data_IF_702290526055
#
_entry.id   IF_702290526055
#
_cell.length_a   1.000
_cell.length_b   1.000
_cell.length_c   1.000
_cell.angle_alpha   90.00
_cell.angle_beta   90.00
_cell.angle_gamma   90.00
#
_symmetry.space_group_name_H-M   'P 1'
#
loop_
_entity.id
_entity.type
_entity.pdbx_description
1 polymer ?
#
# COMPACT_ATOMS: atom_id res chain seq x y z
N UNK A 1 0.48 29.61 12.73
CA UNK A 1 0.97 28.15 12.57
C UNK A 1 -0.06 27.09 13.79
N UNK A 2 -0.68 26.53 13.00
CA UNK A 2 -1.33 25.39 13.38
C UNK A 2 -0.19 24.39 13.75
N UNK A 3 -0.17 24.30 15.23
CA UNK A 3 1.10 23.24 15.88
C UNK A 3 0.02 21.81 16.17
N UNK A 4 0.81 20.77 15.06
CA UNK A 4 0.27 19.25 15.44
C UNK A 4 0.44 19.07 16.94
N UNK A 5 -0.32 18.66 17.39
CA UNK A 5 -0.23 17.79 18.59
C UNK A 5 0.42 16.91 18.77
N UNK A 6 1.40 15.98 19.85
CA UNK A 6 2.41 15.06 19.58
C UNK A 6 1.40 13.82 20.90
N UNK A 7 1.28 12.68 20.36
CA UNK A 7 0.27 11.83 21.22
C UNK A 7 1.06 10.24 21.10
N UNK A 8 1.13 9.00 21.38
CA UNK A 8 1.29 8.11 21.69
C UNK A 8 -0.18 6.89 21.61
N UNK A 9 -0.34 7.20 20.41
CA UNK A 9 -1.52 6.56 20.34
C UNK A 9 -1.20 4.82 19.94
N UNK A 10 -0.16 4.89 19.68
CA UNK A 10 0.52 3.24 18.94
C UNK A 10 1.41 2.99 19.66
N UNK A 11 1.58 1.88 19.86
CA UNK A 11 3.16 1.17 20.73
C UNK A 11 3.93 -0.05 19.63
N UNK A 12 4.73 -0.26 20.43
CA UNK A 12 5.77 -1.61 19.64
C UNK A 12 5.18 -2.57 20.20
N UNK A 13 4.61 -3.91 19.10
CA UNK A 13 3.90 -5.22 19.50
C UNK A 13 5.66 -6.23 20.04
N UNK A 14 5.18 -7.23 20.57
CA UNK A 14 5.95 -8.10 20.51
C UNK A 14 7.44 -7.37 21.12
N UNK A 15 7.83 -6.55 21.96
CA UNK A 15 8.67 -6.87 22.42
C UNK A 15 9.78 -5.67 22.19
N UNK A 16 9.47 -5.53 20.49
CA UNK A 16 10.52 -4.46 19.59
C UNK A 16 10.59 -4.70 18.38
N UNK A 17 11.78 -5.02 18.13
CA UNK A 17 12.45 -5.30 16.60
C UNK A 17 12.54 -6.60 16.83
N UNK A 18 11.53 -7.67 15.66
CA UNK A 18 11.81 -8.75 15.20
C UNK A 18 12.77 -9.00 14.33
N UNK A 19 13.52 -9.98 13.69
CA UNK A 19 14.09 -9.93 12.52
C UNK A 19 13.17 -11.09 11.90
N UNK A 20 13.10 -10.47 10.52
CA UNK A 20 12.82 -11.52 9.21
C UNK A 20 13.50 -12.78 9.62
N UNK A 21 13.02 -13.97 9.49
CA UNK A 21 13.47 -15.37 9.36
C UNK A 21 14.62 -15.23 8.45
N UNK A 22 15.65 -15.79 8.84
CA UNK A 22 16.72 -16.45 7.92
C UNK A 22 16.43 -17.35 6.75
N UNK A 23 15.18 -18.08 7.00
CA UNK A 23 15.11 -18.60 6.04
C UNK A 23 14.39 -17.82 4.78
N UNK A 24 14.17 -16.74 5.01
CA UNK A 24 13.96 -16.04 3.93
C UNK A 24 14.85 -15.94 3.02
N UNK A 25 15.06 -16.27 1.75
CA UNK A 25 16.60 -16.37 1.23
C UNK A 25 16.21 -15.15 0.37
N UNK A 26 18.08 -14.44 0.00
CA UNK A 26 17.96 -13.51 -1.16
C UNK A 26 17.86 -12.58 -0.81
N UNK A 27 17.84 -11.20 -1.37
CA UNK A 27 17.25 -10.11 -0.96
C UNK A 27 15.82 -9.54 -1.09
N UNK A 28 15.01 -9.11 -0.38
CA UNK A 28 13.76 -8.37 -0.44
C UNK A 28 13.77 -7.28 -1.55
N UNK A 29 12.85 -7.84 -2.41
CA UNK A 29 12.42 -6.95 -3.95
C UNK A 29 11.24 -6.26 -3.60
N UNK A 30 10.23 -7.15 -3.27
CA UNK A 30 8.92 -6.63 -3.13
C UNK A 30 8.32 -7.61 -1.68
N UNK A 31 7.53 -7.07 -1.03
CA UNK A 31 6.39 -7.45 0.24
C UNK A 31 4.82 -6.89 -0.02
N UNK A 32 3.95 -8.28 0.06
CA UNK A 32 2.78 -8.07 0.54
C UNK A 32 1.71 -8.30 1.32
N UNK A 33 0.50 -7.88 2.22
CA UNK A 33 0.00 -8.28 2.78
C UNK A 33 -1.38 -8.74 2.62
N UNK A 34 -1.86 -9.92 3.07
CA UNK A 34 -3.32 -10.25 2.97
C UNK A 34 -3.57 -11.94 3.70
N UNK A 35 -5.04 -11.31 4.24
CA UNK A 35 -5.68 -12.89 4.35
C UNK A 35 -4.68 -13.71 5.70
N UNK A 36 -4.58 -12.77 6.68
CA UNK A 36 -3.40 -13.04 7.70
C UNK A 36 -1.88 -12.95 7.39
N UNK A 37 -1.42 -13.31 6.45
CA UNK A 37 -0.32 -13.31 5.73
C UNK A 37 0.25 -12.09 5.68
N UNK A 38 2.26 -12.13 5.73
CA UNK A 38 3.19 -11.59 5.04
C UNK A 38 3.67 -12.41 4.12
N UNK A 39 4.04 -11.42 2.89
CA UNK A 39 4.52 -12.51 1.59
C UNK A 39 5.56 -11.50 1.27
N UNK A 40 6.79 -11.74 1.21
CA UNK A 40 7.91 -11.65 0.76
C UNK A 40 8.64 -12.22 -0.93
N UNK A 41 8.73 -11.51 -1.72
CA UNK A 41 9.40 -11.81 -2.76
C UNK A 41 10.86 -11.14 -2.94
N UNK A 42 11.77 -12.63 -3.41
CA UNK A 42 13.16 -12.11 -3.33
C UNK A 42 13.62 -12.24 -4.87
N UNK A 43 15.14 -11.39 -4.88
CA UNK A 43 15.55 -11.67 -6.05
C UNK A 43 15.84 -12.92 -6.25
N UNK A 44 15.96 -14.09 -5.51
CA UNK A 44 16.17 -14.78 -6.43
C UNK A 44 15.50 -15.76 -6.71
N UNK A 45 13.75 -15.22 -7.01
CA UNK A 45 12.94 -15.24 -7.88
C UNK A 45 11.91 -16.36 -6.65
N UNK A 46 12.26 -16.57 -5.63
CA UNK A 46 11.62 -17.37 -4.36
C UNK A 46 10.33 -16.28 -3.56
N UNK A 47 9.22 -17.19 -3.19
CA UNK A 47 8.32 -16.75 -2.40
C UNK A 47 7.97 -17.19 -1.19
N UNK A 48 8.36 -16.26 0.05
CA UNK A 48 8.13 -16.64 1.61
C UNK A 48 7.36 -16.19 1.82
N UNK A 49 6.66 -17.09 2.94
CA UNK A 49 4.89 -16.34 3.64
C UNK A 49 5.76 -16.40 5.12
N UNK A 50 5.40 -15.67 5.72
CA UNK A 50 5.30 -15.53 7.19
C UNK A 50 4.09 -15.56 7.83
N UNK A 51 4.15 -15.98 9.25
CA UNK A 51 2.81 -16.15 9.72
C UNK A 51 2.51 -14.39 10.49
N UNK A 52 1.36 -14.52 11.91
CA UNK A 52 1.29 -13.54 12.39
C UNK A 52 2.32 -12.97 13.47
N UNK A 53 3.53 -13.94 13.96
CA UNK A 53 4.15 -13.37 14.77
C UNK A 53 5.77 -13.37 13.67
N UNK A 54 5.38 -13.17 12.35
CA UNK A 54 6.64 -12.84 11.52
C UNK A 54 7.59 -14.32 11.40
N UNK A 55 6.99 -15.69 11.87
CA UNK A 55 7.94 -16.69 11.74
C UNK A 55 7.91 -17.21 10.39
N UNK A 56 8.56 -17.65 9.63
CA UNK A 56 8.60 -18.71 8.59
C UNK A 56 7.66 -20.02 8.40
N UNK A 57 6.82 -19.51 8.05
CA UNK A 57 5.83 -20.88 7.33
C UNK A 57 6.13 -21.75 6.48
N UNK A 58 5.74 -20.69 4.89
CA UNK A 58 6.87 -21.99 3.64
C UNK A 58 7.40 -20.90 2.86
N UNK A 59 7.90 -21.23 1.96
CA UNK A 59 8.57 -20.78 0.69
C UNK A 59 8.82 -21.84 -0.34
N UNK A 60 8.45 -21.01 -1.83
CA UNK A 60 8.42 -21.46 -3.17
C UNK A 60 9.04 -21.01 -4.13
N UNK A 61 9.61 -21.34 -5.17
CA UNK A 61 10.23 -20.93 -6.32
C UNK A 61 9.07 -20.39 -6.81
N UNK A 62 8.90 -19.65 -7.30
CA UNK A 62 7.64 -18.15 -8.34
C UNK A 62 8.17 -18.29 -9.33
N UNK A 63 9.04 -17.67 -10.00
CA UNK A 63 9.92 -16.85 -10.69
C UNK A 63 11.50 -17.90 -11.09
N UNK A 64 11.76 -17.45 -11.85
CA UNK A 64 13.38 -18.49 -12.25
C UNK A 64 14.44 -17.50 -11.78
N UNK A 65 14.30 -15.87 -11.62
CA UNK A 65 15.29 -15.21 -11.01
C UNK A 65 14.93 -13.98 -10.41
N UNK A 66 13.94 -13.16 -10.53
CA UNK A 66 13.58 -11.98 -9.62
C UNK A 66 11.88 -12.20 -9.12
N UNK A 67 11.54 -11.69 -8.53
CA UNK A 67 10.04 -11.71 -7.98
C UNK A 67 10.35 -10.10 -7.85
N UNK A 68 9.72 -9.53 -8.78
CA UNK A 68 9.86 -7.72 -8.79
C UNK A 68 8.67 -7.13 -8.37
N UNK A 69 7.53 -7.65 -8.59
CA UNK A 69 6.01 -7.12 -8.15
C UNK A 69 5.09 -8.34 -7.48
N UNK A 70 4.63 -8.21 -6.42
CA UNK A 70 3.36 -9.42 -5.97
C UNK A 70 2.64 -8.19 -5.18
N UNK A 71 1.28 -9.33 -5.28
CA UNK A 71 0.03 -8.28 -4.59
C UNK A 71 -0.94 -9.75 -4.40
N UNK A 72 -1.22 -10.04 -2.54
CA UNK A 72 -1.71 -11.03 -1.86
C UNK A 72 -3.21 -10.34 -2.76
N UNK A 73 -4.34 -11.42 -2.62
CA UNK A 73 -5.70 -10.80 -2.92
C UNK A 73 -6.62 -11.05 -1.76
N UNK A 74 -7.57 -10.34 -1.57
CA UNK A 74 -8.15 -10.28 -0.17
C UNK A 74 -9.29 -11.36 -0.14
N UNK A 75 -10.10 -11.44 -1.44
CA UNK A 75 -11.61 -11.87 -1.61
C UNK A 75 -11.16 -13.59 -1.99
N UNK A 76 -9.80 -13.75 -2.54
CA UNK A 76 -9.70 -15.34 -2.54
C UNK A 76 -8.21 -15.10 -2.17
N UNK A 77 -7.61 -16.15 -2.09
CA UNK A 77 -6.74 -16.67 -1.74
C UNK A 77 -5.34 -16.53 -2.83
N UNK A 78 -5.68 -15.64 -3.40
CA UNK A 78 -4.67 -15.99 -4.29
C UNK A 78 -3.27 -14.39 -4.48
N UNK A 79 -2.28 -15.16 -4.65
CA UNK A 79 -1.19 -14.58 -5.22
C UNK A 79 -1.00 -14.23 -6.52
N UNK A 80 -0.92 -13.09 -6.66
CA UNK A 80 -0.29 -12.60 -8.21
C UNK A 80 1.05 -12.00 -7.96
N UNK A 81 1.94 -12.39 -9.00
CA UNK A 81 3.45 -12.41 -8.99
C UNK A 81 3.76 -11.62 -10.44
N UNK A 82 4.82 -10.89 -10.42
CA UNK A 82 5.07 -10.72 -11.62
C UNK A 82 6.97 -10.72 -11.27
N UNK A 83 7.62 -11.37 -12.07
CA UNK A 83 8.89 -11.64 -12.26
C UNK A 83 9.32 -12.32 -13.63
N UNK A 84 10.71 -12.62 -13.05
CA UNK A 84 11.57 -13.30 -14.78
C UNK A 84 11.87 -14.27 -14.37
N UNK A 85 11.60 -15.19 -15.69
CA UNK A 85 11.35 -16.48 -16.26
C UNK A 85 12.19 -16.40 -16.95
N UNK A 86 13.00 -17.97 -17.34
CA UNK A 86 14.07 -18.08 -17.86
C UNK A 86 13.67 -17.75 -19.64
N UNK A 87 15.11 -17.44 -20.04
CA UNK A 87 15.13 -16.92 -21.19
C UNK A 87 14.52 -17.20 -22.39
N UNK A 88 13.91 -17.27 -23.16
CA UNK A 88 13.42 -17.30 -24.25
C UNK A 88 14.43 -17.53 -25.45
N UNK A 89 15.47 -16.42 -25.37
CA UNK A 89 16.49 -16.59 -26.14
C UNK A 89 17.33 -15.70 -25.60
N UNK A 90 19.00 -15.52 -25.72
CA UNK A 90 20.35 -15.09 -24.86
C UNK A 90 20.25 -13.72 -24.77
N UNK A 91 18.94 -13.13 -25.41
CA UNK A 91 18.71 -11.61 -24.96
C UNK A 91 17.87 -11.04 -24.58
N UNK A 92 16.77 -11.78 -24.10
CA UNK A 92 15.31 -11.54 -23.44
C UNK A 92 15.00 -12.69 -21.99
N UNK A 93 15.27 -12.12 -20.98
CA UNK A 93 14.38 -12.57 -19.86
C UNK A 93 12.61 -12.41 -20.57
N UNK A 94 11.95 -13.57 -20.16
CA UNK A 94 10.57 -13.23 -20.59
C UNK A 94 10.12 -12.95 -19.28
N UNK A 95 9.85 -11.49 -18.76
CA UNK A 95 8.74 -10.56 -17.61
C UNK A 95 7.32 -11.75 -18.00
N UNK A 96 7.12 -12.49 -16.77
CA UNK A 96 5.84 -13.08 -16.65
C UNK A 96 5.04 -12.38 -15.61
N UNK A 97 4.11 -12.62 -15.99
CA UNK A 97 2.78 -12.61 -14.38
C UNK A 97 2.33 -14.13 -14.21
N UNK A 98 2.04 -14.36 -12.96
CA UNK A 98 1.85 -15.40 -12.65
C UNK A 98 0.92 -15.68 -11.21
N UNK A 99 -0.47 -16.10 -10.86
CA UNK A 99 -1.41 -16.40 -10.36
C UNK A 99 -1.25 -17.64 -9.46
N UNK A 100 -0.43 -17.50 -8.51
CA UNK A 100 -0.87 -19.05 -7.48
C UNK A 100 -2.00 -18.95 -6.75
N UNK A 101 -2.50 -20.01 -6.13
CA UNK A 101 -3.91 -20.60 -5.37
C UNK A 101 -3.45 -20.76 -4.31
N UNK A 102 -3.27 -20.21 -3.25
CA UNK A 102 -2.35 -20.45 -1.76
C UNK A 102 -3.88 -21.56 -0.58
N UNK A 103 -4.58 -22.36 -1.18
CA UNK A 103 -4.98 -23.14 -0.49
C UNK A 103 -4.95 -24.03 -1.45
N UNK A 104 -4.68 -24.32 -2.38
CA UNK A 104 -4.06 -25.80 -3.23
C UNK A 104 -2.84 -25.62 -3.20
N UNK A 105 -2.76 -26.67 -2.06
CA UNK A 105 -0.92 -27.04 -2.35
C UNK A 105 -1.08 -28.23 -3.23
N UNK A 106 0.08 -28.44 -4.28
CA UNK A 106 0.15 -29.85 -5.23
C UNK A 106 1.76 -30.63 -4.04
N UNK A 107 0.93 -31.81 -3.85
CA UNK A 107 1.75 -32.98 -3.19
C UNK A 107 3.05 -33.23 -3.62
N UNK A 108 4.31 -32.74 -3.64
CA UNK A 108 5.66 -33.38 -4.25
C UNK A 108 6.28 -34.34 -3.29
N UNK A 109 6.48 -35.09 -3.99
CA UNK A 109 6.76 -36.61 -3.27
C UNK A 109 7.92 -36.50 -2.36
N UNK A 110 8.33 -35.40 -2.10
CA UNK A 110 9.79 -34.62 -1.08
C UNK A 110 9.45 -33.67 -0.48
N UNK A 111 8.96 -33.52 0.73
CA UNK A 111 9.15 -32.31 1.68
C UNK A 111 9.07 -30.39 1.75
N UNK A 112 8.42 -30.36 0.30
CA UNK A 112 8.30 -29.14 -0.17
C UNK A 112 6.63 -29.26 -0.76
N UNK A 113 5.45 -28.96 -0.25
CA UNK A 113 4.32 -28.51 -0.83
C UNK A 113 4.20 -27.36 -1.73
N UNK A 114 4.26 -26.91 -2.99
CA UNK A 114 4.20 -25.77 -3.72
C UNK A 114 2.71 -25.34 -3.96
N UNK A 115 2.05 -24.40 -4.33
CA UNK A 115 1.31 -23.66 -4.23
C UNK A 115 0.58 -24.10 -5.79
N UNK A 116 -0.43 -24.35 -6.59
CA UNK A 116 -1.01 -24.19 -7.55
C UNK A 116 -0.77 -23.67 -8.37
N UNK A 117 0.24 -23.22 -9.53
CA UNK A 117 0.04 -21.66 -10.49
C UNK A 117 -1.09 -22.03 -11.42
N UNK A 118 -2.40 -21.10 -11.01
CA UNK A 118 -2.97 -21.17 -11.73
C UNK A 118 -3.41 -20.69 -13.29
N UNK A 119 -2.26 -19.69 -13.32
CA UNK A 119 -2.27 -18.77 -14.62
C UNK A 119 -0.96 -18.21 -14.67
N UNK A 120 -0.31 -18.06 -16.15
CA UNK A 120 0.61 -17.76 -16.86
C UNK A 120 0.45 -16.75 -17.44
N UNK A 121 0.97 -15.54 -17.75
CA UNK A 121 1.21 -14.90 -18.76
C UNK A 121 1.98 -13.63 -18.91
N UNK A 122 2.43 -14.41 -20.16
CA UNK A 122 3.39 -13.45 -20.75
C UNK A 122 2.76 -11.48 -20.81
N UNK A 123 3.82 -10.89 -20.17
CA UNK A 123 3.62 -9.33 -19.84
C UNK A 123 3.73 -8.53 -21.92
N UNK A 124 4.66 -8.50 -21.87
CA UNK A 124 5.86 -8.62 -23.11
C UNK A 124 5.71 -9.17 -24.10
N UNK A 125 4.82 -8.33 -25.24
CA UNK A 125 4.05 -9.25 -26.87
C UNK A 125 4.34 -8.09 -27.85
N UNK A 126 4.32 -9.09 -28.87
CA UNK A 126 4.08 -7.27 -30.09
C UNK A 126 3.47 -6.50 -29.96
N UNK A 127 2.24 -6.44 -28.96
CA UNK A 127 1.33 -5.48 -28.78
C UNK A 127 1.80 -4.39 -27.92
N UNK A 128 2.63 -5.24 -26.72
CA UNK A 128 3.24 -4.76 -25.71
C UNK A 128 4.41 -4.55 -25.78
N UNK A 129 5.30 -3.65 -26.49
CA UNK A 129 7.14 -3.66 -26.50
C UNK A 129 7.72 -3.85 -25.02
N UNK A 130 8.46 -4.52 -24.87
CA UNK A 130 9.48 -4.31 -23.29
C UNK A 130 9.81 -2.91 -23.15
N UNK A 131 9.27 -2.78 -21.58
CA UNK A 131 9.76 -1.94 -20.81
C UNK A 131 9.96 -1.84 -19.47
N UNK A 132 10.47 -1.35 -19.22
CA UNK A 132 10.52 -1.09 -17.15
C UNK A 132 9.34 -0.80 -16.65
N UNK A 133 9.14 -2.54 -15.80
CA UNK A 133 7.87 -2.06 -14.86
C UNK A 133 8.24 -1.24 -13.66
N UNK A 134 7.42 -0.26 -13.28
CA UNK A 134 7.34 0.39 -12.34
C UNK A 134 6.68 0.61 -10.99
N UNK A 135 5.39 0.19 -11.87
CA UNK A 135 4.26 0.02 -10.48
C UNK A 135 3.64 -1.08 -10.93
N UNK A 136 2.70 -1.75 -9.77
CA UNK A 136 1.66 -2.67 -10.18
C UNK A 136 0.47 -2.74 -9.30
N UNK A 137 -0.77 -2.87 -10.13
CA UNK A 137 -1.83 -2.87 -8.90
C UNK A 137 -3.15 -3.51 -9.43
N UNK A 138 -3.37 -4.99 -8.78
CA UNK A 138 -4.37 -5.94 -8.91
C UNK A 138 -5.76 -5.42 -8.15
N UNK A 139 -6.97 -5.33 -8.90
CA UNK A 139 -8.17 -5.03 -8.41
C UNK A 139 -8.93 -6.29 -8.62
N UNK A 140 -9.46 -6.62 -7.50
CA UNK A 140 -10.84 -7.96 -7.53
C UNK A 140 -11.89 -7.43 -7.99
N UNK A 141 -12.61 -7.69 -9.13
CA UNK A 141 -13.82 -6.81 -9.84
C UNK A 141 -14.42 -7.96 -9.05
N UNK A 142 -15.06 -9.22 -9.60
CA UNK A 142 -16.03 -10.30 -9.37
C UNK A 142 -15.19 -11.39 -9.62
N UNK A 143 -14.93 -12.21 -8.42
CA UNK A 143 -14.09 -13.43 -8.47
C UNK A 143 -14.96 -13.75 -9.98
N UNK A 144 -14.20 -14.62 -10.73
CA UNK A 144 -13.15 -14.78 -10.63
C UNK A 144 -12.45 -13.84 -11.71
N UNK A 145 -12.96 -12.59 -12.09
CA UNK A 145 -12.20 -11.45 -13.17
C UNK A 145 -11.40 -10.78 -12.14
N UNK A 146 -10.12 -10.08 -12.64
CA UNK A 146 -9.26 -9.37 -12.28
C UNK A 146 -8.86 -8.76 -13.21
N UNK A 147 -8.50 -7.11 -12.71
CA UNK A 147 -8.27 -6.27 -13.25
C UNK A 147 -6.84 -5.79 -12.90
N UNK A 148 -5.65 -5.98 -13.92
CA UNK A 148 -4.20 -5.72 -12.96
C UNK A 148 -3.86 -4.74 -14.21
N UNK A 149 -3.19 -3.62 -13.62
CA UNK A 149 -2.30 -2.36 -14.20
C UNK A 149 -1.12 -2.33 -13.64
N UNK A 150 0.03 -2.56 -14.72
CA UNK A 150 0.86 -2.53 -14.65
C UNK A 150 1.97 -1.08 -15.14
N UNK A 151 2.39 -0.43 -14.56
CA UNK A 151 3.14 0.91 -14.65
C UNK A 151 4.03 0.74 -15.30
N UNK A 152 4.68 1.47 -16.27
CA UNK A 152 5.87 1.34 -16.94
C UNK A 152 6.71 2.99 -17.05
N UNK A 153 8.10 2.69 -17.17
CA UNK A 153 8.89 3.74 -17.31
C UNK A 153 8.31 5.05 -18.46
N UNK A 154 7.90 4.32 -19.53
CA UNK A 154 7.52 5.37 -20.29
C UNK A 154 6.09 5.73 -20.84
N UNK A 155 5.33 6.08 -19.17
CA UNK A 155 4.02 6.69 -19.42
C UNK A 155 3.23 5.89 -19.30
N UNK A 156 3.55 4.59 -19.93
CA UNK A 156 2.27 3.19 -20.11
C UNK A 156 1.64 3.02 -19.46
N UNK A 157 0.69 2.46 -19.04
CA UNK A 157 -0.02 1.27 -18.09
C UNK A 157 -0.69 0.29 -19.59
N UNK A 158 0.14 -1.34 -18.85
CA UNK A 158 -0.45 -2.12 -19.84
C UNK A 158 -1.80 -2.68 -18.21
N UNK A 159 -3.02 -3.04 -18.83
CA UNK A 159 -4.14 -3.42 -18.50
C UNK A 159 -4.43 -4.95 -19.29
N UNK A 160 -4.83 -5.70 -18.17
CA UNK A 160 -5.06 -7.49 -18.22
C UNK A 160 -6.81 -7.74 -17.25
N UNK A 161 -7.20 -7.74 -18.14
CA UNK A 161 -8.79 -8.04 -17.56
C UNK A 161 -9.16 -9.27 -17.74
N UNK A 162 -10.04 -9.84 -16.84
CA UNK A 162 -10.24 -11.42 -17.08
C UNK A 162 -10.47 -12.15 -15.96
N UNK A 163 -10.52 -13.22 -16.63
CA UNK A 163 -10.68 -14.93 -15.45
C UNK A 163 -9.15 -15.24 -16.46
N UNK A 164 -7.97 -15.25 -15.25
CA UNK A 164 -6.63 -15.68 -15.94
C UNK A 164 -6.67 -17.32 -15.94
N UNK A 165 -7.02 -17.76 -15.09
CA UNK A 165 -7.34 -19.52 -15.10
C UNK A 165 -7.85 -20.27 -16.00
N UNK A 166 -8.55 -19.33 -16.94
CA UNK A 166 -9.59 -19.86 -17.76
C UNK A 166 -9.00 -19.12 -19.17
N UNK A 167 -8.12 -18.69 -18.98
CA UNK A 167 -7.54 -17.62 -20.22
C UNK A 167 -7.94 -16.94 -21.17
N UNK A 168 -9.01 -16.42 -20.10
CA UNK A 168 -9.90 -15.16 -20.69
C UNK A 168 -9.59 -14.06 -20.41
N UNK A 169 -9.01 -13.47 -21.40
CA UNK A 169 -8.81 -12.03 -20.92
C UNK A 169 -8.01 -11.44 -21.68
N UNK A 170 -8.91 -10.09 -21.82
CA UNK A 170 -8.50 -9.00 -22.64
C UNK A 170 -7.19 -7.81 -21.69
N UNK A 171 -6.72 -7.29 -23.40
CA UNK A 171 -5.25 -6.66 -23.00
C UNK A 171 -6.21 -5.01 -23.33
N UNK A 172 -5.48 -4.26 -22.94
CA UNK A 172 -5.42 -2.69 -23.06
C UNK A 172 -4.37 -1.97 -22.88
N UNK A 173 -3.95 -0.72 -23.42
CA UNK A 173 -3.04 0.07 -23.42
C UNK A 173 -3.70 1.74 -22.69
N UNK A 174 -3.19 2.08 -21.72
CA UNK A 174 -3.88 3.57 -21.76
C UNK A 174 -2.18 4.53 -21.74
N UNK A 175 -2.27 5.40 -21.94
CA UNK A 175 -1.19 6.21 -21.89
C UNK A 175 -1.12 7.71 -21.01
N UNK A 176 -0.64 7.72 -20.18
CA UNK A 176 -0.23 9.57 -19.49
C UNK A 176 -0.07 10.55 -19.99
N UNK A 177 0.71 10.36 -21.16
CA UNK A 177 1.70 11.56 -22.08
C UNK A 177 1.13 11.55 -23.23
N UNK A 178 1.01 12.98 -23.64
CA UNK A 178 1.00 12.49 -25.22
C UNK A 178 2.08 12.38 -25.90
N UNK A 179 2.10 11.59 -27.36
CA UNK A 179 3.24 10.77 -28.11
C UNK A 179 4.08 11.53 -28.60
N UNK A 180 3.43 12.94 -28.38
CA UNK A 180 4.22 14.22 -29.03
C UNK A 180 5.12 14.83 -28.01
N UNK A 181 5.58 14.66 -26.83
CA UNK A 181 6.48 14.80 -26.00
C UNK A 181 7.85 13.92 -25.23
N UNK A 182 9.08 14.06 -25.86
CA UNK A 182 9.71 13.06 -25.57
C UNK A 182 10.22 12.58 -24.24
N UNK A 183 9.56 13.47 -23.39
CA UNK A 183 9.63 13.24 -21.62
C UNK A 183 8.99 12.53 -21.30
N UNK A 184 9.13 11.26 -21.19
CA UNK A 184 8.18 9.90 -21.00
C UNK A 184 8.36 10.02 -19.38
N UNK A 185 7.36 10.34 -18.42
CA UNK A 185 7.73 10.14 -17.14
C UNK A 185 7.01 9.12 -16.76
N UNK A 186 7.59 8.09 -16.14
CA UNK A 186 7.48 7.18 -15.30
C UNK A 186 6.28 6.65 -14.30
N UNK A 187 5.11 5.75 -14.21
CA UNK A 187 4.38 5.68 -13.88
C UNK A 187 4.82 5.43 -12.50
N UNK A 188 4.56 6.00 -11.39
CA UNK A 188 4.70 6.28 -10.25
C UNK A 188 4.25 5.50 -9.03
N UNK A 189 2.72 5.72 -9.43
CA UNK A 189 1.70 5.12 -8.74
C UNK A 189 0.36 4.92 -8.93
N UNK A 190 -0.20 4.08 -9.26
CA UNK A 190 -1.85 3.23 -9.26
C UNK A 190 -2.92 3.30 -8.59
N UNK A 191 -3.83 3.87 -8.38
CA UNK A 191 -4.79 3.59 -7.46
C UNK A 191 -6.51 3.25 -7.83
N UNK A 192 -6.81 2.42 -8.07
CA UNK A 192 -8.61 1.76 -8.40
C UNK A 192 -8.99 2.31 -7.97
N UNK A 193 -10.34 3.27 -7.72
CA UNK A 193 -11.37 3.78 -7.55
C UNK A 193 -12.33 3.16 -8.21
N UNK A 194 -13.64 2.58 -7.16
CA UNK A 194 -14.57 1.82 -7.82
C UNK A 194 -16.19 2.24 -6.63
N UNK A 195 -16.88 3.52 -8.12
CA UNK A 195 -18.03 3.72 -7.02
C UNK A 195 -19.07 3.67 -8.28
N UNK A 196 -20.15 2.52 -7.26
CA UNK A 196 -21.12 1.78 -7.94
C UNK A 196 -20.48 0.63 -9.64
N UNK A 197 -21.00 0.82 -10.41
CA UNK A 197 -20.46 1.01 -11.74
C UNK A 197 -19.47 1.28 -12.39
N UNK A 198 -19.23 2.73 -11.50
CA UNK A 198 -17.66 3.09 -12.28
C UNK A 198 -16.40 3.00 -12.04
N UNK A 199 -15.43 2.43 -13.01
CA UNK A 199 -14.56 1.68 -12.83
C UNK A 199 -13.57 2.99 -13.29
N UNK A 200 -12.65 3.80 -12.11
CA UNK A 200 -11.78 4.45 -12.54
C UNK A 200 -10.32 4.01 -12.44
N UNK A 201 -9.44 4.43 -13.05
CA UNK A 201 -7.75 4.60 -12.38
C UNK A 201 -7.31 5.38 -12.51
N UNK A 202 -6.46 5.52 -11.23
CA UNK A 202 -5.40 6.99 -11.13
C UNK A 202 -4.54 6.42 -11.63
N UNK A 203 -3.49 7.63 -12.23
CA UNK A 203 -2.64 7.41 -12.72
C UNK A 203 -1.56 8.29 -12.19
N UNK A 204 -0.29 8.06 -11.39
CA UNK A 204 0.80 9.42 -11.34
C UNK A 204 1.95 9.30 -11.64
N UNK A 205 2.64 10.32 -12.38
CA UNK A 205 3.64 10.34 -12.63
C UNK A 205 4.60 11.28 -12.08
N UNK A 206 5.76 11.56 -12.07
CA UNK A 206 6.28 13.11 -11.52
C UNK A 206 6.05 13.87 -11.78
N UNK A 207 5.15 14.17 -12.94
CA UNK A 207 4.96 15.45 -13.49
C UNK A 207 3.15 15.43 -13.50
N UNK A 208 1.99 14.74 -13.49
CA UNK A 208 1.01 14.67 -13.67
C UNK A 208 0.57 13.57 -12.58
N UNK A 209 -1.00 14.22 -12.22
CA UNK A 209 -2.16 13.13 -11.62
C UNK A 209 -2.96 13.27 -12.86
N UNK A 210 -3.25 12.01 -13.45
CA UNK A 210 -4.56 11.50 -14.50
C UNK A 210 -5.40 10.62 -13.39
N UNK A 211 -6.79 10.61 -14.29
CA UNK A 211 -7.90 9.75 -13.60
C UNK A 211 -8.01 9.14 -14.82
N UNK A 212 -8.24 8.04 -15.09
CA UNK A 212 -8.76 7.13 -16.16
C UNK A 212 -10.11 6.71 -15.76
N UNK A 213 -11.37 7.01 -17.27
CA UNK A 213 -12.66 5.99 -17.20
C UNK A 213 -12.53 4.68 -18.06
N UNK A 214 -12.82 4.17 -17.33
CA UNK A 214 -12.63 2.69 -17.61
C UNK A 214 -13.37 1.86 -18.74
N UNK A 215 -14.98 2.48 -18.50
CA UNK A 215 -16.09 1.88 -19.09
C UNK A 215 -15.90 2.46 -20.29
N UNK A 216 -15.22 3.65 -20.75
CA UNK A 216 -15.54 4.08 -22.04
C UNK A 216 -14.74 3.61 -22.61
N UNK A 217 -15.26 3.37 -24.69
CA UNK A 217 -14.47 2.56 -25.63
C UNK A 217 -14.49 3.71 -26.36
N UNK A 218 -13.11 3.68 -26.30
CA UNK A 218 -11.77 3.81 -25.67
C UNK A 218 -11.68 4.49 -24.14
N UNK A 219 -11.16 4.42 -23.10
CA UNK A 219 -10.92 4.93 -21.97
C UNK A 219 -10.80 6.54 -21.96
N UNK A 220 -11.67 6.70 -21.31
CA UNK A 220 -11.17 8.42 -21.24
C UNK A 220 -10.36 9.04 -20.31
N UNK A 221 -9.26 9.82 -20.58
CA UNK A 221 -8.75 10.28 -19.89
C UNK A 221 -8.91 11.70 -19.13
N UNK A 222 -8.51 12.28 -18.30
CA UNK A 222 -8.36 13.63 -17.49
C UNK A 222 -7.19 13.78 -16.49
N UNK A 223 -6.88 14.84 -16.55
CA UNK A 223 -5.55 15.12 -15.99
C UNK A 223 -6.06 16.56 -15.24
N UNK A 224 -5.41 15.77 -13.74
CA UNK A 224 -6.32 16.50 -12.76
C UNK A 224 -5.23 17.40 -11.71
N UNK A 225 -4.20 16.84 -11.95
CA UNK A 225 -2.70 18.21 -12.18
C UNK A 225 -1.54 17.93 -12.72
N UNK A 226 -0.79 19.13 -12.88
CA UNK A 226 0.52 18.83 -13.82
C UNK A 226 1.81 18.85 -12.82
N UNK A 227 1.13 18.57 -11.81
CA UNK A 227 2.59 18.38 -10.82
C UNK A 227 2.38 16.30 -9.95
N UNK A 228 2.77 15.39 -10.10
CA UNK A 228 2.84 14.16 -9.29
C UNK A 228 3.77 14.06 -8.28
N UNK A 229 4.02 12.91 -7.72
CA UNK A 229 4.93 12.57 -7.05
C UNK A 229 6.24 11.36 -7.44
N UNK A 230 6.86 11.15 -6.04
CA UNK A 230 7.76 9.51 -6.42
C UNK A 230 7.37 8.51 -6.59
N UNK A 231 7.99 7.38 -6.37
CA UNK A 231 7.53 6.17 -6.31
C UNK A 231 7.34 5.81 -4.59
N UNK A 232 6.46 4.91 -4.75
CA UNK A 232 5.68 5.03 -3.08
C UNK A 232 5.74 6.02 -2.24
N UNK A 233 5.37 6.97 -2.59
CA UNK A 233 4.67 8.38 -2.00
C UNK A 233 3.31 8.15 -2.36
N UNK A 234 2.66 7.53 -3.42
CA UNK A 234 1.10 7.09 -3.24
C UNK A 234 0.23 6.03 -2.64
N UNK A 235 -0.74 6.32 -2.29
CA UNK A 235 -1.82 5.67 -1.51
C UNK A 235 -3.42 5.72 -1.76
N UNK A 236 -4.42 5.08 -1.56
CA UNK A 236 -5.56 5.32 -1.32
C UNK A 236 -6.40 5.46 0.19
N UNK A 237 -7.22 6.65 0.38
CA UNK A 237 -8.03 6.13 1.24
C UNK A 237 -8.75 5.35 1.53
N UNK A 238 -9.51 4.80 2.66
CA UNK A 238 -10.86 4.33 2.75
C UNK A 238 -11.70 4.56 2.03
N UNK A 239 -12.31 6.31 1.57
CA UNK A 239 -13.15 6.85 0.69
C UNK A 239 -12.55 6.78 -0.46
N UNK A 240 -11.93 6.00 -1.09
CA UNK A 240 -11.28 5.50 -2.47
C UNK A 240 -10.78 7.16 -2.85
N UNK A 241 -10.58 7.75 -2.30
CA UNK A 241 -9.46 9.38 -2.55
C UNK A 241 -8.05 8.76 -2.61
N UNK A 242 -7.10 9.56 -4.22
CA UNK A 242 -6.13 9.02 -4.32
C UNK A 242 -5.06 10.02 -3.13
N UNK A 243 -4.00 9.89 -2.54
CA UNK A 243 -3.25 10.58 -1.76
C UNK A 243 -2.12 10.67 -2.26
N UNK A 244 -1.03 11.64 -2.67
CA UNK A 244 -0.20 11.68 -2.80
C UNK A 244 1.10 12.45 -1.86
N UNK A 245 2.17 12.09 -2.20
CA UNK A 245 3.17 12.77 -0.86
C UNK A 245 4.11 13.63 -2.00
N UNK A 246 4.37 14.80 -1.60
CA UNK A 246 5.56 15.61 -2.09
C UNK A 246 6.29 16.27 -1.21
N UNK A 247 7.40 16.82 -1.34
CA UNK A 247 8.11 17.39 -0.29
C UNK A 247 7.65 18.37 0.98
N UNK A 248 6.90 19.29 0.26
CA UNK A 248 5.94 20.44 1.07
C UNK A 248 4.67 19.71 1.86
N UNK A 249 4.05 18.65 1.42
CA UNK A 249 2.81 18.60 1.38
C UNK A 249 2.16 17.03 1.28
N UNK A 250 0.99 16.64 1.72
CA UNK A 250 0.40 15.56 1.05
C UNK A 250 -1.00 16.17 0.36
N UNK A 251 -1.22 15.62 -0.61
CA UNK A 251 -2.68 16.20 -1.31
C UNK A 251 -3.39 15.08 -1.36
N UNK A 252 -4.79 15.24 -1.35
CA UNK A 252 -5.46 13.94 -2.11
C UNK A 252 -6.38 14.74 -2.86
N UNK A 253 -6.98 13.53 -4.03
CA UNK A 253 -7.33 13.88 -5.15
C UNK A 253 -8.82 13.03 -5.60
N UNK A 254 -9.90 13.65 -5.86
CA UNK A 254 -11.03 12.70 -6.18
C UNK A 254 -11.58 13.25 -7.66
N UNK A 255 -11.90 12.73 -7.99
CA UNK A 255 -12.48 12.45 -9.41
C UNK A 255 -12.43 13.68 -10.26
N UNK A 256 -12.86 14.92 -9.75
CA UNK A 256 -12.94 16.33 -9.76
C UNK A 256 -12.19 16.91 -9.68
N UNK A 257 -10.79 16.66 -8.85
CA UNK A 257 -9.84 17.20 -9.31
C UNK A 257 -9.36 17.35 -7.67
N UNK A 258 -8.28 18.44 -7.32
CA UNK A 258 -7.10 18.49 -6.04
C UNK A 258 -8.64 18.88 -5.13
N UNK A 259 -8.33 18.35 -3.81
CA UNK A 259 -9.13 17.87 -2.68
C UNK A 259 -8.51 18.96 -1.89
N UNK A 260 -8.10 18.36 -0.65
CA UNK A 260 -7.49 19.17 0.66
C UNK A 260 -6.28 18.47 0.99
N UNK A 261 -5.38 19.55 1.70
CA UNK A 261 -3.84 19.18 1.48
C UNK A 261 -3.42 19.64 3.02
N UNK A 262 -2.59 18.66 3.08
CA UNK A 262 -1.52 19.29 4.83
C UNK A 262 0.15 19.39 4.58
N UNK A 263 -0.43 20.30 4.89
CA UNK A 263 1.66 20.40 5.06
C UNK A 263 2.39 19.89 5.93
N UNK A 264 3.11 18.81 5.29
CA UNK A 264 4.35 18.34 6.03
C UNK A 264 5.96 18.24 5.56
N UNK A 265 6.53 18.59 6.37
CA UNK A 265 8.05 19.21 5.12
C UNK A 265 8.21 17.89 5.32
N UNK A 266 9.51 17.60 4.56
CA UNK A 266 10.31 16.63 4.13
C UNK A 266 10.00 15.53 3.10
N UNK A 267 10.80 14.54 2.49
CA UNK A 267 10.65 13.92 1.58
C UNK A 267 9.89 12.53 2.19
N UNK A 268 8.50 12.30 0.97
CA UNK A 268 8.20 11.29 1.46
C UNK A 268 8.63 9.86 0.61
N UNK A 269 9.21 9.01 1.92
CA UNK A 269 9.86 7.87 1.04
C UNK A 269 8.25 6.79 1.26
N UNK A 270 6.93 6.59 2.03
CA UNK A 270 6.43 5.90 1.69
C UNK A 270 5.43 6.61 2.66
N UNK A 271 3.95 6.29 1.96
CA UNK A 271 2.65 6.80 2.18
C UNK A 271 1.66 5.60 2.52
N UNK A 272 1.04 5.34 3.31
CA UNK A 272 -0.11 4.34 3.21
C UNK A 272 -1.28 5.10 4.27
N UNK A 273 -2.22 4.01 4.23
CA UNK A 273 -3.50 4.57 5.10
C UNK A 273 -4.13 3.16 5.80
N UNK A 274 -4.26 3.54 7.07
CA UNK A 274 -4.65 2.83 8.36
C UNK A 274 -5.71 2.71 8.94
N UNK A 275 -6.88 2.34 9.05
CA UNK A 275 -7.97 2.66 10.00
C UNK A 275 -8.55 4.08 10.57
N UNK A 276 -8.26 5.05 8.44
CA UNK A 276 -8.26 6.63 9.04
C UNK A 276 -6.92 7.46 9.25
N UNK A 277 -5.84 6.95 9.50
CA UNK A 277 -4.67 7.37 9.63
C UNK A 277 -3.99 7.11 8.85
N UNK A 278 -3.20 8.77 8.33
CA UNK A 278 -2.66 8.62 7.58
C UNK A 278 -1.09 8.29 7.82
N UNK A 279 -0.54 6.64 7.10
CA UNK A 279 1.15 6.59 7.49
C UNK A 279 2.14 7.48 6.84
N UNK A 280 2.87 7.98 7.08
CA UNK A 280 4.03 8.64 6.38
C UNK A 280 5.40 8.17 6.74
N UNK A 281 6.21 7.86 5.95
CA UNK A 281 7.91 7.53 5.98
C UNK A 281 8.54 8.70 5.55
N UNK A 282 8.92 9.43 6.30
CA UNK A 282 10.04 10.47 5.99
C UNK A 282 11.45 10.60 5.75
N UNK A 283 12.18 10.53 4.42
CA UNK A 283 13.67 10.21 4.82
C UNK A 283 14.13 11.81 5.62
N UNK A 284 15.15 11.38 6.80
CA UNK A 284 16.04 12.29 6.88
C UNK A 284 17.35 12.08 6.22
N UNK A 285 17.77 13.61 5.19
CA UNK A 285 19.01 12.94 4.65
C UNK A 285 19.98 13.55 5.08
N UNK A 286 19.82 13.94 6.50
CA UNK A 286 21.60 14.39 7.25
C UNK A 286 21.41 13.35 8.40
N UNK A 287 20.41 12.53 8.60
CA UNK A 287 20.83 11.56 9.90
C UNK A 287 21.06 10.05 9.24
N UNK A 288 20.64 10.02 8.41
CA UNK A 288 20.31 8.94 7.09
C UNK A 288 19.50 7.62 7.56
N UNK A 289 18.48 8.53 8.53
CA UNK A 289 17.49 7.74 9.53
C UNK A 289 16.18 8.17 8.90
N UNK A 290 15.39 7.17 8.62
CA UNK A 290 13.90 7.37 8.19
C UNK A 290 13.17 8.08 9.43
N UNK A 291 11.81 8.73 9.60
CA UNK A 291 11.09 8.72 10.64
C UNK A 291 9.75 8.41 10.29
N UNK A 292 9.30 7.70 11.14
CA UNK A 292 7.77 7.11 11.12
C UNK A 292 6.64 7.69 11.48
N UNK A 293 6.00 8.46 11.20
CA UNK A 293 4.89 9.33 11.26
C UNK A 293 3.43 8.46 10.94
N UNK A 294 2.49 8.30 12.17
CA UNK A 294 1.08 8.30 12.31
C UNK A 294 0.12 9.48 12.46
N UNK A 295 -0.76 10.10 11.29
CA UNK A 295 -0.90 11.36 11.23
C UNK A 295 -2.66 10.95 11.45
N UNK A 296 -3.09 11.06 12.23
CA UNK A 296 -4.97 11.73 12.89
C UNK A 296 -5.45 13.22 12.03
N UNK A 297 -5.75 13.35 10.92
CA UNK A 297 -5.80 14.61 9.97
C UNK A 297 -7.03 15.08 10.26
N UNK A 298 -8.13 14.34 10.79
CA UNK A 298 -9.15 14.83 11.53
C UNK A 298 -9.56 15.66 12.48
N UNK A 299 -8.04 14.97 13.62
CA UNK A 299 -8.17 15.76 15.29
C UNK A 299 -6.72 16.67 14.97
N UNK A 300 -6.33 16.21 13.81
CA UNK A 300 -5.01 17.41 13.74
C UNK A 300 -4.17 16.84 14.86
N UNK A 301 -3.77 15.33 14.52
CA UNK A 301 -3.01 15.35 16.04
C UNK A 301 -1.76 14.38 15.31
N UNK A 302 -0.17 14.17 15.64
CA UNK A 302 0.48 13.16 15.39
C UNK A 302 0.27 11.97 16.35
N UNK A 303 -0.22 10.87 15.76
CA UNK A 303 -1.10 9.98 17.06
C UNK A 303 0.50 9.12 17.25
N UNK A 304 1.27 8.93 16.69
CA UNK A 304 2.75 8.18 16.60
C UNK A 304 4.18 8.90 15.95
N UNK A 305 5.18 9.11 16.66
CA UNK A 305 6.21 9.37 15.37
C UNK A 305 7.50 9.01 15.89
N UNK A 306 8.64 8.17 15.14
CA UNK A 306 9.25 7.12 15.42
C UNK A 306 10.33 7.29 14.45
N UNK A 307 11.59 7.51 15.33
CA UNK A 307 12.38 7.32 14.42
C UNK A 307 13.68 5.63 13.98
N UNK A 308 13.41 5.88 12.85
CA UNK A 308 13.86 4.52 12.54
C UNK A 308 15.00 4.02 11.44
N UNK A 309 15.61 3.26 11.49
CA UNK A 309 16.84 3.23 10.67
C UNK A 309 15.65 3.22 9.12
N UNK A 310 16.44 3.04 8.17
CA UNK A 310 15.92 2.96 6.45
C UNK A 310 15.17 2.09 6.35
N UNK A 311 13.97 2.55 6.24
CA UNK A 311 12.62 1.54 5.61
C UNK A 311 12.71 0.95 4.22
N UNK A 312 12.53 -0.45 4.22
CA UNK A 312 12.63 -0.77 2.75
C UNK A 312 10.97 -1.17 2.51
N UNK A 313 10.34 -1.40 3.36
CA UNK A 313 8.30 -1.89 3.02
C UNK A 313 7.61 -1.35 4.39
N UNK A 314 6.65 -0.98 4.02
CA UNK A 314 5.44 -0.68 4.64
C UNK A 314 4.23 -1.60 4.45
N UNK A 315 3.66 -2.51 5.37
CA UNK A 315 2.92 -3.01 5.41
C UNK A 315 1.70 -2.54 6.11
N UNK A 316 0.38 -3.44 6.23
CA UNK A 316 -0.64 -3.12 6.98
C UNK A 316 -1.42 -4.68 7.14
N UNK A 317 -1.05 -5.41 8.41
CA UNK A 317 -1.61 -6.58 8.52
C UNK A 317 -2.28 -6.89 10.10
N UNK A 318 -3.38 -7.80 10.20
CA UNK A 318 -3.35 -8.04 11.47
C UNK A 318 -3.98 -6.88 13.14
N UNK A 319 -4.27 -6.23 11.96
CA UNK A 319 -4.50 -4.68 12.68
C UNK A 319 -3.24 -4.19 12.90
N UNK A 320 -2.33 -4.57 12.53
CA UNK A 320 -0.77 -3.89 12.99
C UNK A 320 -0.18 -3.07 11.40
N UNK A 321 0.40 -2.13 11.84
CA UNK A 321 1.43 -1.59 11.05
C UNK A 321 2.78 -2.27 11.34
N UNK A 322 3.47 -2.87 9.98
CA UNK A 322 4.64 -3.15 10.28
C UNK A 322 5.71 -2.88 8.85
N UNK A 323 6.58 -2.13 9.96
CA UNK A 323 7.95 -1.39 9.13
C UNK A 323 9.05 -2.97 8.83
N UNK A 324 9.32 -3.20 7.57
CA UNK A 324 10.63 -4.05 6.92
C UNK A 324 11.70 -3.30 6.91
N UNK A 325 12.91 -2.70 7.43
CA UNK A 325 13.90 -2.04 7.27
C UNK A 325 14.81 -2.93 6.34
N UNK A 326 16.29 -1.96 6.20
CA UNK A 326 17.41 -2.30 4.83
C UNK A 326 18.16 -3.26 5.62
N UNK A 327 17.91 -3.37 7.21
CA UNK A 327 18.69 -4.45 7.85
C UNK A 327 17.68 -6.18 7.88
N UNK A 328 16.83 -6.36 7.42
CA UNK A 328 15.87 -7.03 7.75
C UNK A 328 15.58 -7.07 8.95
N UNK A 329 15.66 -6.03 10.00
CA UNK A 329 14.71 -5.99 10.47
C UNK A 329 13.11 -5.80 10.56
N UNK A 330 12.44 -6.03 11.48
CA UNK A 330 11.16 -5.28 11.47
C UNK A 330 10.56 -5.36 12.65
N UNK A 331 9.66 -4.14 12.90
CA UNK A 331 8.42 -3.41 13.71
C UNK A 331 7.27 -3.75 13.38
N UNK A 332 6.95 -4.42 14.45
CA UNK A 332 5.45 -4.20 14.04
C UNK A 332 4.51 -3.16 15.34
N UNK A 333 4.24 -2.64 15.08
CA UNK A 333 3.14 -1.07 15.81
C UNK A 333 1.81 -1.43 15.63
N UNK A 334 1.25 -1.67 16.97
CA UNK A 334 -0.08 -1.68 17.07
C UNK A 334 -1.15 -0.23 17.52
N UNK A 335 -2.43 -0.04 17.03
CA UNK A 335 -3.20 0.87 18.05
C UNK A 335 -3.16 0.06 19.52
N UNK A 336 -3.31 1.28 20.77
CA UNK A 336 -3.80 1.82 21.99
C UNK A 336 -5.04 0.84 22.14
N UNK A 337 -5.90 0.46 22.97
CA UNK A 337 -7.12 0.49 23.15
C UNK A 337 -7.70 1.61 23.46
N UNK A 338 -8.86 2.21 23.68
CA UNK A 338 -9.83 3.18 23.73
C UNK A 338 -9.48 4.11 24.71
N UNK A 339 -9.48 2.99 25.91
CA UNK A 339 -9.43 3.63 27.37
C UNK A 339 -8.01 4.18 27.12
N UNK A 340 -6.79 3.61 27.02
CA UNK A 340 -5.59 4.11 26.94
C UNK A 340 -5.31 5.84 26.07
N UNK A 341 -5.74 5.76 24.66
CA UNK A 341 -5.96 6.72 24.24
C UNK A 341 -6.81 7.97 24.88
N UNK A 342 -7.71 7.69 25.90
CA UNK A 342 -8.84 8.76 26.13
C UNK A 342 -8.06 9.40 27.66
N UNK A 343 -7.88 8.12 28.06
CA UNK A 343 -6.82 8.61 29.21
C UNK A 343 -5.80 9.98 28.99
N UNK A 344 -4.84 9.58 27.67
CA UNK A 344 -3.89 10.66 27.32
C UNK A 344 -4.54 11.85 27.18
N UNK A 345 -5.58 11.58 26.44
CA UNK A 345 -6.50 13.04 26.13
C UNK A 345 -7.00 13.44 27.43
N UNK A 346 -7.43 12.99 28.62
CA UNK A 346 -7.97 13.44 29.41
C UNK A 346 -7.06 14.24 30.43
N UNK A 347 -5.49 13.96 30.29
CA UNK A 347 -4.09 14.26 31.15
C UNK A 347 -3.91 15.14 30.60
N UNK A 348 -4.54 15.74 29.52
CA UNK A 348 -4.16 17.42 28.87
C UNK A 348 -5.56 18.24 28.99
N UNK A 349 -6.71 17.80 29.28
CA UNK A 349 -7.96 18.58 29.12
C UNK A 349 -8.72 18.64 27.95
N UNK A 350 -8.10 17.81 27.24
CA UNK A 350 -8.53 17.57 25.47
C UNK A 350 -9.91 16.93 25.20
N UNK A 351 -10.91 17.39 25.87
CA UNK A 351 -12.15 16.80 26.12
C UNK A 351 -12.52 16.29 25.11
N UNK A 352 -12.44 17.67 24.03
CA UNK A 352 -12.98 18.26 22.43
C UNK A 352 -13.08 16.79 21.62
N UNK A 353 -11.36 16.61 21.59
CA UNK A 353 -11.02 15.86 20.91
C UNK A 353 -11.25 14.43 21.22
N UNK A 354 -11.46 14.09 22.43
CA UNK A 354 -11.33 12.73 22.98
C UNK A 354 -13.34 12.60 22.48
N UNK A 355 -14.07 13.13 23.03
CA UNK A 355 -15.48 12.94 22.00
C UNK A 355 -15.23 12.59 20.29
N UNK A 356 -14.79 13.76 20.05
CA UNK A 356 -14.34 13.41 18.25
C UNK A 356 -13.89 12.18 17.89
N UNK A 357 -12.74 11.53 18.48
CA UNK A 357 -12.14 10.15 18.37
C UNK A 357 -13.37 8.96 18.62
N UNK A 358 -14.28 9.19 19.89
CA UNK A 358 -15.13 8.34 20.18
C UNK A 358 -16.03 7.97 19.11
N UNK A 359 -16.47 9.20 19.09
CA UNK A 359 -17.60 9.56 17.63
C UNK A 359 -16.67 9.00 16.29
N UNK A 360 -15.89 9.41 15.65
CA UNK A 360 -15.01 8.88 14.69
C UNK A 360 -14.80 7.39 14.57
N UNK A 361 -13.95 7.00 15.52
CA UNK A 361 -14.64 5.11 15.70
C UNK A 361 -15.33 4.34 16.19
N UNK A 362 -16.70 4.81 15.82
CA UNK A 362 -18.14 4.31 16.44
C UNK A 362 -17.89 3.51 17.78
N UNK A 363 -17.48 4.00 18.78
CA UNK A 363 -17.06 3.38 19.98
C UNK A 363 -18.82 3.31 20.77
N UNK A 364 -19.01 2.36 21.57
CA UNK A 364 -20.63 2.24 21.58
C UNK A 364 -21.08 3.65 22.87
N UNK A 365 -22.45 3.43 22.85
CA UNK A 365 -22.93 4.46 23.64
C UNK A 365 -22.17 5.00 24.66
N UNK A 366 -21.86 3.60 25.95
CA UNK A 366 -21.38 4.19 26.94
C UNK A 366 -19.91 4.87 27.45
N UNK A 367 -18.94 4.51 26.52
CA UNK A 367 -18.19 5.09 26.05
C UNK A 367 -18.17 6.95 25.71
N UNK A 368 -19.27 6.82 24.66
CA UNK A 368 -19.48 8.08 25.17
C UNK A 368 -19.61 8.71 25.83
N UNK A 369 -20.85 8.01 26.49
CA UNK A 369 -21.70 8.95 28.23
C UNK A 369 -20.02 9.13 28.92
N UNK A 370 -19.65 8.30 29.35
CA UNK A 370 -18.53 8.66 30.00
C UNK A 370 -17.34 9.74 29.48
N UNK A 371 -17.43 10.20 28.24
CA UNK A 371 -16.38 10.95 28.08
C UNK A 371 -16.98 12.56 28.51
N UNK A 372 -18.38 12.34 27.88
CA UNK A 372 -19.29 13.48 28.38
C UNK A 372 -19.43 14.07 29.64
N UNK A 373 -19.60 12.86 30.59
CA UNK A 373 -19.71 13.14 32.20
C UNK A 373 -18.51 13.53 32.67
N UNK A 374 -17.60 12.82 32.07
CA UNK A 374 -16.33 13.38 32.49
C UNK A 374 -15.80 15.07 32.25
N UNK A 375 -16.24 15.42 30.73
CA UNK A 375 -16.30 16.58 30.28
C UNK A 375 -16.77 17.62 31.49
N UNK A 376 -18.14 17.18 31.55
CA UNK A 376 -19.43 17.59 32.60
C UNK A 376 -18.63 17.78 33.89
N UNK A 377 -18.25 17.40 34.49
CA UNK A 377 -17.29 17.24 35.81
C UNK A 377 -16.64 18.57 35.48
N UNK A 378 -15.44 18.17 34.43
CA UNK A 378 -14.28 19.34 34.42
C UNK A 378 -14.73 21.00 34.52
N UNK A 379 -15.83 21.04 33.67
CA UNK A 379 -16.21 22.13 33.42
C UNK A 379 -16.79 22.77 34.32
N UNK A 380 -17.75 21.81 35.35
CA UNK A 380 -18.18 22.45 36.23
C UNK A 380 -16.93 22.76 37.84
N UNK A 381 -16.39 21.73 37.44
CA UNK A 381 -14.91 21.82 38.47
C UNK A 381 -14.13 23.10 38.54
N UNK A 382 -14.49 24.04 37.52
CA UNK A 382 -13.83 25.04 36.76
C UNK A 382 -14.78 26.72 37.07
N UNK A 383 -15.96 25.92 37.40
CA UNK A 383 -17.14 27.00 37.45
C UNK A 383 -17.32 27.91 36.49
N UNK A 384 -16.76 27.35 35.41
CA UNK A 384 -18.05 27.68 33.74
C UNK A 384 -19.30 27.13 33.57
#
# INVERSE_FOLDING_TARGET
MYQWRKFEFFEEKYGGKSKIPEDVSGKIECCSSGRGKVVIGSDDGTVSLLDRGLNFNFAFPAHSSSVLFLQQLKQRNFLVTIGEDEQISPQQSAMCLKVFDLDKMQPEGTSSSIPDCIGILRIFTNQFPQAKITSFLVLEEAPPILLIAIGLDNGCIYCIKGDIARERITRFKLQVDNISDKSHASITGLGFRVDGQALQLFAVTPNSVSLFSLHNQPPRRQTLDQIGSNVNSVTMSDRSELIIGRPEAVYFYEVDGRGPCWAFEGEKKFLGWFRGYLLCVIADQRSGKDTFNVYDLKNRLIAHSLAVKQVSHMLCEWGNIILILTDKSALCIGEKDMESKLDMLFKKNLYTVAINLVQSQQADAAATAEVLRKYGDHLYSKQD
#
